data_IF_775936272222
#
_entry.id   IF_775936272222
#
_cell.length_a   1.000
_cell.length_b   1.000
_cell.length_c   1.000
_cell.angle_alpha   90.00
_cell.angle_beta   90.00
_cell.angle_gamma   90.00
#
_symmetry.space_group_name_H-M   'P 1'
#
loop_
_entity.id
_entity.type
_entity.pdbx_description
1 polymer ?
#
# COMPACT_ATOMS: atom_id res chain seq x y z
N UNK A 1 -1.06 20.04 -3.63
CA UNK A 1 -0.91 18.63 -5.21
C UNK A 1 -2.05 17.49 -4.51
N UNK A 2 -3.36 17.02 -5.59
CA UNK A 2 -4.12 15.75 -5.48
C UNK A 2 -3.21 14.44 -4.79
N UNK A 3 -3.80 14.43 -3.52
CA UNK A 3 -3.07 13.16 -3.04
C UNK A 3 -3.40 11.73 -4.05
N UNK A 4 -2.33 11.30 -4.54
CA UNK A 4 -2.11 9.87 -5.20
C UNK A 4 -2.95 8.86 -4.63
N UNK A 5 -3.89 8.40 -5.03
CA UNK A 5 -4.45 7.27 -5.03
C UNK A 5 -4.52 5.80 -5.85
N UNK A 6 -3.78 4.85 -4.44
CA UNK A 6 -3.71 3.86 -5.85
C UNK A 6 -4.85 2.72 -5.97
N UNK A 7 -4.91 1.88 -6.66
CA UNK A 7 -5.92 1.42 -7.09
C UNK A 7 -6.89 0.32 -5.96
N UNK A 8 -8.18 0.17 -6.31
CA UNK A 8 -8.55 -0.75 -4.92
C UNK A 8 -8.14 -2.31 -5.02
N UNK A 9 -7.72 -2.82 -6.18
CA UNK A 9 -7.05 -4.02 -6.88
C UNK A 9 -5.08 -4.21 -5.63
N UNK A 10 -4.69 -3.11 -5.51
CA UNK A 10 -3.66 -2.69 -5.09
C UNK A 10 -3.53 -2.80 -3.67
N UNK A 11 -4.60 -1.91 -3.16
CA UNK A 11 -5.03 -2.13 -2.09
C UNK A 11 -5.50 -3.68 -1.45
N UNK A 12 -6.53 -4.45 -2.00
CA UNK A 12 -6.50 -5.68 -1.80
C UNK A 12 -5.48 -6.48 -1.57
N UNK A 13 -4.39 -6.63 -2.51
CA UNK A 13 -3.36 -6.99 -2.24
C UNK A 13 -2.43 -6.73 -1.09
N UNK A 14 -2.35 -5.35 -0.48
CA UNK A 14 -1.50 -5.13 0.25
C UNK A 14 -1.95 -6.07 1.78
N UNK A 15 -3.19 -5.84 1.62
CA UNK A 15 -4.02 -6.09 2.97
C UNK A 15 -4.26 -7.69 2.88
N UNK A 16 -4.57 -8.12 2.10
CA UNK A 16 -4.02 -10.34 2.25
C UNK A 16 -2.80 -10.30 2.66
N UNK A 17 -1.65 -9.99 1.76
CA UNK A 17 -0.04 -9.81 1.94
C UNK A 17 0.47 -9.67 3.39
N UNK A 18 -0.72 -8.77 4.32
CA UNK A 18 -0.72 -8.25 5.63
C UNK A 18 -0.42 -9.36 6.36
N UNK A 19 -1.57 -10.08 6.06
CA UNK A 19 -2.28 -11.13 7.24
C UNK A 19 -3.10 -10.71 7.89
N UNK A 20 -3.44 -9.36 8.02
CA UNK A 20 -4.20 -8.72 9.25
C UNK A 20 -5.96 -9.43 8.67
N UNK A 21 -6.39 -9.19 9.99
CA UNK A 21 -7.93 -9.25 9.65
C UNK A 21 -9.06 -8.64 9.06
N UNK A 22 -8.87 -7.16 9.73
CA UNK A 22 -9.65 -6.23 9.92
C UNK A 22 -8.84 -5.51 8.79
N UNK A 23 -9.73 -4.80 7.92
CA UNK A 23 -9.47 -3.63 7.33
C UNK A 23 -10.21 -2.22 7.27
N UNK A 24 -9.51 -1.32 8.03
CA UNK A 24 -10.07 0.34 8.41
C UNK A 24 -9.31 1.13 7.49
N UNK A 25 -10.60 1.70 7.01
CA UNK A 25 -10.71 3.14 5.89
C UNK A 25 -10.45 4.04 6.68
N UNK A 26 -9.29 5.06 6.75
CA UNK A 26 -9.53 6.39 7.54
C UNK A 26 -9.27 7.60 6.49
N UNK A 27 -9.43 8.88 6.87
CA UNK A 27 -9.31 10.21 6.26
C UNK A 27 -10.04 11.17 6.42
N UNK A 28 -9.50 12.24 6.01
CA UNK A 28 -9.83 13.16 6.25
C UNK A 28 -12.10 13.45 5.39
N UNK A 29 -12.86 14.51 5.73
CA UNK A 29 -14.33 14.43 4.98
C UNK A 29 -14.26 14.55 3.57
N UNK A 30 -14.67 14.11 2.81
CA UNK A 30 -14.86 14.02 1.81
C UNK A 30 -13.74 13.53 0.74
N UNK A 31 -13.10 12.67 1.88
CA UNK A 31 -11.52 11.90 1.12
C UNK A 31 -12.14 10.33 0.10
N UNK A 32 -13.28 10.12 -0.14
CA UNK A 32 -13.91 8.97 -0.63
C UNK A 32 -13.69 7.58 0.46
N UNK A 33 -13.89 7.49 1.67
CA UNK A 33 -13.73 6.24 2.39
C UNK A 33 -14.84 5.15 2.27
N UNK A 34 -16.03 5.59 1.79
CA UNK A 34 -17.49 4.96 1.80
C UNK A 34 -17.30 4.48 0.04
N UNK A 35 -17.00 5.32 -0.80
CA UNK A 35 -16.83 4.94 -1.89
C UNK A 35 -15.23 4.01 -2.42
N UNK A 36 -14.56 3.83 -1.86
CA UNK A 36 -13.32 2.53 -1.47
C UNK A 36 -14.00 1.78 -1.06
N UNK A 37 -14.72 1.99 0.24
CA UNK A 37 -15.92 0.95 0.83
C UNK A 37 -16.11 -0.32 -0.04
N UNK A 38 -17.08 0.60 -0.53
CA UNK A 38 -18.08 -0.35 -1.74
C UNK A 38 -17.21 -0.87 -2.85
N UNK A 39 -16.17 -0.09 -3.12
CA UNK A 39 -15.35 -0.68 -4.15
C UNK A 39 -14.72 -2.28 -3.62
N UNK A 40 -14.42 -2.21 -2.49
CA UNK A 40 -13.44 -3.85 -1.72
C UNK A 40 -14.57 -4.63 -1.44
N UNK A 41 -15.52 -4.17 -0.86
CA UNK A 41 -16.65 -5.38 -0.46
C UNK A 41 -17.22 -6.12 -1.81
N UNK A 42 -17.06 -5.97 -3.08
CA UNK A 42 -17.20 -7.57 -3.76
C UNK A 42 -16.42 -8.20 -4.20
N UNK A 43 -15.03 -8.10 -3.54
CA UNK A 43 -14.04 -8.79 -2.91
C UNK A 43 -13.64 -9.21 -2.31
N UNK A 44 -13.77 -8.51 -1.07
CA UNK A 44 -13.41 -8.91 0.53
C UNK A 44 -14.81 -9.46 1.20
N UNK A 45 -16.09 -9.04 0.82
CA UNK A 45 -16.95 -9.56 1.78
C UNK A 45 -18.82 -9.25 0.72
N UNK A 46 -18.78 -9.78 -0.25
CA UNK A 46 -19.78 -9.25 -1.19
C UNK A 46 -21.48 -9.78 -0.13
N UNK A 47 -21.75 -10.63 0.32
CA UNK A 47 -22.67 -10.70 1.52
C UNK A 47 -22.27 -10.14 3.06
N UNK A 48 -21.58 -9.55 3.55
CA UNK A 48 -21.33 -9.18 4.54
C UNK A 48 -22.15 -8.42 5.14
N UNK A 49 -22.96 -8.62 6.22
CA UNK A 49 -24.22 -7.42 7.04
C UNK A 49 -23.58 -6.23 7.32
N UNK A 50 -24.36 -5.11 6.68
CA UNK A 50 -23.52 -3.56 6.81
C UNK A 50 -25.02 -2.98 8.23
N UNK A 51 -23.62 -2.24 9.24
CA UNK A 51 -24.15 -1.42 9.52
C UNK A 51 -23.66 -0.19 9.14
N UNK A 52 -24.60 0.66 8.56
CA UNK A 52 -24.40 1.94 8.07
C UNK A 52 -25.11 3.22 8.64
N UNK A 53 -23.77 4.15 8.64
CA UNK A 53 -24.60 5.63 9.12
C UNK A 53 -25.17 6.54 7.71
N UNK A 54 -25.72 7.66 8.06
CA UNK A 54 -25.90 8.81 7.37
C UNK A 54 -26.26 9.92 7.92
N UNK A 55 -25.62 10.54 7.27
CA UNK A 55 -25.69 12.12 7.68
C UNK A 55 -26.96 13.08 7.18
N UNK A 56 -28.30 13.38 7.70
CA UNK A 56 -29.38 14.24 7.46
C UNK A 56 -28.52 15.70 7.70
N UNK A 57 -28.32 16.62 6.76
CA UNK A 57 -27.52 17.54 7.01
C UNK A 57 -28.51 18.92 7.54
N UNK A 58 -27.52 19.29 8.76
CA UNK A 58 -28.29 20.36 9.53
C UNK A 58 -29.58 19.68 10.33
N UNK A 59 -29.42 18.41 10.57
CA UNK A 59 -30.66 17.59 11.51
C UNK A 59 -30.26 16.65 12.36
N UNK A 60 -29.83 15.81 11.76
CA UNK A 60 -29.38 14.24 12.52
C UNK A 60 -28.73 13.27 12.01
N UNK A 61 -28.17 12.32 12.44
CA UNK A 61 -27.33 10.68 12.31
C UNK A 61 -28.29 9.97 12.20
N UNK A 62 -28.91 9.27 11.57
CA UNK A 62 -29.05 8.05 11.69
C UNK A 62 -28.66 6.84 11.18
N UNK A 63 -29.15 5.56 11.90
CA UNK A 63 -28.23 4.49 11.96
C UNK A 63 -29.42 3.79 11.40
N UNK A 64 -28.90 2.46 10.44
CA UNK A 64 -29.45 1.88 9.32
C UNK A 64 -28.80 0.05 9.86
N UNK A 65 -29.24 -1.06 10.21
CA UNK A 65 -28.65 -2.34 10.19
C UNK A 65 -29.07 -2.75 8.87
N UNK A 66 -28.91 -4.33 8.62
CA UNK A 66 -28.85 -4.78 7.27
C UNK A 66 -30.33 -5.73 7.26
N UNK A 67 -31.20 -5.65 8.54
CA UNK A 67 -32.62 -5.89 8.25
C UNK A 67 -33.35 -4.97 7.87
N UNK A 68 -33.17 -3.50 7.58
CA UNK A 68 -33.35 -2.35 7.46
C UNK A 68 -33.90 -1.56 8.94
N UNK A 69 -33.82 -1.85 10.14
CA UNK A 69 -34.10 -0.85 11.03
C UNK A 69 -33.31 0.42 11.62
N UNK A 70 -33.81 1.24 11.92
CA UNK A 70 -33.23 2.33 11.14
C UNK A 70 -33.43 3.49 13.36
N UNK A 71 -32.53 3.96 13.20
CA UNK A 71 -32.73 4.60 14.65
C UNK A 71 -31.54 6.33 14.49
N UNK A 72 -32.08 7.22 15.06
CA UNK A 72 -31.42 8.69 15.46
C UNK A 72 -29.77 8.27 15.99
N UNK A 73 -28.82 8.37 15.83
CA UNK A 73 -27.86 8.24 16.61
C UNK A 73 -27.14 9.53 16.81
N UNK A 74 -27.45 10.62 16.14
CA UNK A 74 -26.66 12.19 16.52
C UNK A 74 -28.14 13.13 16.31
N UNK A 75 -28.30 13.98 16.90
CA UNK A 75 -28.56 15.09 16.79
C UNK A 75 -28.08 16.82 16.46
N UNK A 76 -28.07 17.60 15.71
CA UNK A 76 -27.47 18.53 15.31
C UNK A 76 -28.01 19.64 16.38
N UNK A 77 -26.91 20.61 16.95
CA UNK A 77 -26.96 20.97 17.72
C UNK A 77 -26.07 22.52 17.78
N UNK A 78 -27.14 23.48 17.44
CA UNK A 78 -26.52 24.91 16.85
C UNK A 78 -25.67 25.42 17.97
N UNK A 79 -26.19 25.36 19.34
CA UNK A 79 -25.38 25.59 20.47
C UNK A 79 -24.08 25.61 20.83
N UNK A 80 -23.55 24.30 20.14
CA UNK A 80 -22.08 23.87 19.73
C UNK A 80 -21.48 24.74 18.92
N UNK A 81 -20.14 24.65 18.80
CA UNK A 81 -19.10 25.87 18.22
C UNK A 81 -19.07 25.50 17.04
N UNK A 82 -18.53 26.22 15.79
CA UNK A 82 -18.88 25.92 14.49
C UNK A 82 -17.97 24.73 14.33
N UNK A 83 -17.78 23.59 13.84
CA UNK A 83 -16.62 22.29 13.52
C UNK A 83 -17.38 21.31 12.63
N UNK A 84 -16.63 20.16 13.18
CA UNK A 84 -16.71 18.72 12.56
C UNK A 84 -17.44 18.33 13.65
N UNK A 85 -17.55 19.27 14.63
CA UNK A 85 -18.35 18.21 16.31
C UNK A 85 -19.71 18.39 16.19
N UNK A 86 -20.42 18.98 15.40
CA UNK A 86 -21.86 19.80 16.15
C UNK A 86 -23.17 18.56 16.20
N UNK A 87 -22.64 17.51 16.37
CA UNK A 87 -23.60 16.58 16.42
C UNK A 87 -23.60 15.70 18.06
N UNK A 88 -24.81 15.59 18.79
CA UNK A 88 -24.75 15.45 19.93
C UNK A 88 -25.30 13.94 19.62
N UNK A 89 -24.54 13.52 20.52
CA UNK A 89 -24.92 11.55 20.43
C UNK A 89 -25.89 11.24 21.42
N UNK A 90 -26.82 10.24 20.80
CA UNK A 90 -28.64 9.71 21.10
C UNK A 90 -28.01 8.37 21.80
N UNK A 91 -27.93 8.06 22.50
CA UNK A 91 -27.51 6.81 22.79
C UNK A 91 -28.70 5.71 23.17
N UNK A 92 -29.36 6.24 22.74
CA UNK A 92 -30.74 5.37 22.76
C UNK A 92 -30.81 4.64 21.79
N UNK A 93 -30.61 5.54 19.97
CA UNK A 93 -30.36 5.56 18.98
C UNK A 93 -29.25 4.05 18.73
N UNK A 94 -28.26 4.18 19.24
CA UNK A 94 -27.17 2.98 19.41
C UNK A 94 -27.77 1.50 19.99
N UNK A 95 -28.27 1.62 21.08
CA UNK A 95 -29.29 0.82 22.20
C UNK A 95 -30.14 0.06 21.01
N UNK A 96 -31.14 0.71 20.34
CA UNK A 96 -32.37 0.43 19.89
C UNK A 96 -31.81 -0.70 18.36
N UNK A 97 -30.51 -0.16 17.43
CA UNK A 97 -29.85 -0.53 16.38
C UNK A 97 -28.74 -1.23 16.35
N UNK A 98 -27.65 -0.80 17.05
CA UNK A 98 -26.44 -0.78 16.88
C UNK A 98 -26.08 -1.91 17.83
N UNK A 99 -26.98 -1.83 18.98
CA UNK A 99 -26.16 -3.27 19.76
C UNK A 99 -26.86 -4.03 19.12
N UNK A 100 -28.10 -4.64 19.04
CA UNK A 100 -28.82 -5.89 18.55
C UNK A 100 -28.28 -6.03 16.57
N UNK A 101 -28.10 -5.61 16.57
CA UNK A 101 -26.72 -5.13 14.64
C UNK A 101 -25.60 -6.22 14.94
N UNK A 102 -24.59 -5.53 15.99
CA UNK A 102 -23.43 -6.04 16.38
C UNK A 102 -23.56 -7.62 16.84
N UNK A 103 -24.51 -7.80 17.91
CA UNK A 103 -24.51 -9.28 18.39
C UNK A 103 -25.28 -10.04 17.49
N UNK A 104 -26.00 -9.59 16.16
CA UNK A 104 -26.12 -10.36 15.44
C UNK A 104 -25.00 -10.71 14.39
N UNK A 105 -24.19 -10.12 13.97
CA UNK A 105 -23.09 -10.19 13.45
C UNK A 105 -21.91 -10.69 13.83
N UNK A 106 -22.03 -10.40 15.13
CA UNK A 106 -21.11 -11.89 16.03
C UNK A 106 -21.61 -13.15 16.33
N UNK A 107 -22.75 -13.00 15.97
CA UNK A 107 -23.21 -14.61 16.57
C UNK A 107 -23.29 -15.30 15.30
N UNK A 108 -23.11 -14.84 13.92
CA UNK A 108 -22.94 -15.26 12.45
C UNK A 108 -21.40 -15.96 12.35
N UNK A 109 -20.27 -15.05 12.42
CA UNK A 109 -19.53 -14.66 12.67
C UNK A 109 -19.06 -14.48 11.05
N UNK A 110 -17.68 -14.02 11.12
CA UNK A 110 -17.30 -13.78 8.99
C UNK A 110 -16.85 -12.63 8.85
N UNK A 111 -17.38 -12.11 7.89
CA UNK A 111 -17.35 -10.66 7.86
C UNK A 111 -18.78 -9.77 8.33
N UNK A 112 -17.99 -8.51 8.78
CA UNK A 112 -18.84 -7.36 9.43
C UNK A 112 -18.74 -5.99 8.38
N UNK A 113 -19.29 -5.11 7.85
CA UNK A 113 -19.03 -4.06 7.46
C UNK A 113 -19.57 -2.90 8.40
N UNK A 114 -18.92 -1.82 8.70
CA UNK A 114 -19.40 -0.50 9.18
C UNK A 114 -18.84 0.56 8.63
N UNK A 115 -19.71 0.85 7.74
CA UNK A 115 -20.08 2.88 7.62
C UNK A 115 -20.88 3.75 8.16
N UNK A 116 -19.81 4.10 9.12
CA UNK A 116 -19.05 5.33 9.75
C UNK A 116 -18.56 5.11 10.91
N UNK A 117 -17.85 4.89 11.50
CA UNK A 117 -17.17 4.68 13.17
C UNK A 117 -16.63 6.64 13.37
N UNK A 118 -17.08 6.99 14.53
CA UNK A 118 -16.48 8.27 14.62
C UNK A 118 -16.51 8.63 16.34
N UNK A 119 -16.81 9.90 16.53
CA UNK A 119 -16.70 10.22 17.88
C UNK A 119 -18.16 10.09 18.09
N UNK A 120 -19.49 9.90 17.65
CA UNK A 120 -20.67 10.10 17.77
C UNK A 120 -20.72 8.95 19.08
N UNK A 121 -20.13 7.59 18.38
CA UNK A 121 -20.32 6.47 19.39
C UNK A 121 -19.05 6.71 20.79
N UNK A 122 -18.68 7.72 20.67
CA UNK A 122 -17.87 8.51 22.58
C UNK A 122 -18.96 8.38 23.55
N UNK A 123 -20.59 8.46 23.02
CA UNK A 123 -21.21 8.32 24.65
C UNK A 123 -22.10 7.72 24.72
N UNK A 124 -21.58 6.02 24.08
CA UNK A 124 -22.11 4.55 24.38
C UNK A 124 -21.29 3.66 24.36
N UNK A 125 -20.55 3.07 25.64
CA UNK A 125 -19.66 2.50 25.88
C UNK A 125 -20.20 1.00 25.93
N UNK A 126 -20.78 0.62 25.71
CA UNK A 126 -21.47 -0.37 25.47
C UNK A 126 -21.46 -1.02 23.90
N UNK A 127 -21.74 0.06 23.38
CA UNK A 127 -21.37 -0.23 21.59
C UNK A 127 -20.40 -0.02 21.03
N UNK A 128 -19.53 0.69 21.98
CA UNK A 128 -17.78 0.51 22.03
C UNK A 128 -17.12 -0.33 22.29
N UNK A 129 -17.44 -1.03 23.33
CA UNK A 129 -16.96 -2.28 23.59
C UNK A 129 -17.77 -3.75 22.66
N UNK A 130 -18.84 -3.58 22.78
CA UNK A 130 -19.34 -4.36 21.67
C UNK A 130 -18.74 -4.66 20.08
N UNK A 131 -18.50 -3.56 19.38
CA UNK A 131 -17.52 -3.06 18.57
C UNK A 131 -16.01 -3.89 18.56
N UNK A 132 -15.63 -3.40 19.98
CA UNK A 132 -14.06 -4.18 19.88
C UNK A 132 -14.27 -5.68 20.12
N UNK A 133 -14.86 -6.45 21.23
CA UNK A 133 -15.66 -7.98 21.25
C UNK A 133 -15.75 -8.11 19.91
N UNK A 134 -16.21 -7.72 19.30
CA UNK A 134 -16.78 -8.16 17.44
C UNK A 134 -15.12 -8.57 16.63
N UNK A 135 -14.42 -7.54 16.86
CA UNK A 135 -13.14 -7.75 16.11
C UNK A 135 -12.23 -9.31 16.29
N UNK A 136 -12.65 -9.42 17.66
CA UNK A 136 -12.09 -10.87 18.44
C UNK A 136 -13.00 -11.90 17.52
N UNK A 137 -14.03 -12.07 16.71
CA UNK A 137 -15.07 -13.29 16.42
C UNK A 137 -14.76 -13.16 14.75
N UNK A 138 -14.77 -11.49 14.32
CA UNK A 138 -15.34 -11.26 12.82
C UNK A 138 -14.22 -10.91 12.41
N UNK A 139 -13.76 -11.24 10.98
CA UNK A 139 -13.22 -10.11 10.07
C UNK A 139 -14.16 -8.47 9.57
N UNK A 140 -13.46 -7.39 9.96
CA UNK A 140 -14.35 -6.11 10.21
C UNK A 140 -13.44 -5.33 8.53
N UNK A 141 -14.52 -4.91 7.96
CA UNK A 141 -14.39 -3.52 6.63
C UNK A 141 -15.33 -2.95 7.62
N UNK A 142 -14.15 -1.49 8.03
CA UNK A 142 -14.90 -0.35 8.54
C UNK A 142 -14.26 0.82 7.82
N UNK A 143 -15.17 1.82 7.43
CA UNK A 143 -14.98 2.87 7.45
C UNK A 143 -14.61 4.06 9.26
N UNK A 144 -13.54 4.85 9.42
CA UNK A 144 -13.57 5.14 10.41
C UNK A 144 -13.00 6.47 10.57
N UNK A 145 -13.16 7.26 10.77
CA UNK A 145 -13.26 9.37 10.64
C UNK A 145 -11.92 9.18 11.26
N UNK A 146 -11.17 10.39 10.92
CA UNK A 146 -9.83 10.86 11.58
C UNK A 146 -10.05 11.54 12.67
N UNK A 147 -10.15 11.04 13.65
CA UNK A 147 -10.71 12.07 15.14
C UNK A 147 -9.73 11.49 16.17
N UNK A 148 -9.18 12.06 17.00
CA UNK A 148 -8.57 11.43 18.36
C UNK A 148 -9.58 11.16 19.86
N UNK A 149 -10.43 9.72 19.57
CA UNK A 149 -11.04 9.19 20.27
C UNK A 149 -10.17 8.35 21.35
N UNK A 150 -10.48 7.39 22.64
CA UNK A 150 -9.87 6.43 23.08
C UNK A 150 -10.27 5.68 22.26
N UNK A 151 -11.74 5.23 21.91
CA UNK A 151 -12.22 3.93 21.28
C UNK A 151 -11.40 4.35 19.65
N UNK A 152 -11.11 4.93 19.16
CA UNK A 152 -10.97 5.53 17.42
C UNK A 152 -9.34 4.83 17.91
N UNK A 153 -8.72 5.23 18.46
CA UNK A 153 -6.93 5.06 18.53
C UNK A 153 -7.46 3.31 19.24
N UNK A 154 -7.99 2.92 19.60
CA UNK A 154 -8.04 1.61 20.63
C UNK A 154 -7.92 0.80 18.82
N UNK A 155 -9.35 1.02 18.54
CA UNK A 155 -9.41 0.31 17.10
C UNK A 155 -8.44 0.52 16.21
N UNK A 156 -7.82 1.30 15.62
CA UNK A 156 -6.66 1.73 14.72
C UNK A 156 -5.47 1.12 15.33
N UNK A 157 -5.79 0.91 16.89
CA UNK A 157 -3.83 -0.04 16.96
C UNK A 157 -3.54 -1.38 17.20
N UNK A 158 -5.17 -1.76 16.97
CA UNK A 158 -5.72 -3.43 17.11
C UNK A 158 -4.47 -4.29 16.71
N UNK A 159 -3.71 -5.45 17.01
CA UNK A 159 -3.03 -5.87 16.55
C UNK A 159 -3.26 -6.59 14.70
N UNK A 160 -4.34 -7.18 15.07
CA UNK A 160 -4.79 -7.92 13.83
C UNK A 160 -5.57 -6.45 12.43
N UNK A 161 -5.81 -5.36 12.86
CA UNK A 161 -5.96 -4.32 12.03
C UNK A 161 -5.14 -3.64 10.90
N UNK A 162 -5.68 -3.34 9.42
CA UNK A 162 -4.66 -2.81 8.43
C UNK A 162 -5.15 -1.83 8.11
N UNK A 163 -4.70 -0.29 8.96
CA UNK A 163 -5.20 0.65 8.50
C UNK A 163 -4.63 1.35 7.68
N UNK A 164 -5.46 1.70 6.30
CA UNK A 164 -5.56 2.59 5.47
C UNK A 164 -5.94 4.00 5.39
N UNK A 165 -5.07 4.76 5.60
CA UNK A 165 -5.17 6.15 5.36
C UNK A 165 -5.66 6.65 3.91
N UNK A 166 -6.25 7.10 3.52
CA UNK A 166 -7.37 7.29 1.93
C UNK A 166 -6.02 9.16 1.88
N UNK A 167 -5.45 9.87 3.50
CA UNK A 167 -5.08 10.85 3.46
C UNK A 167 -3.37 10.86 2.86
N UNK A 168 -2.91 9.96 3.54
CA UNK A 168 -1.32 9.21 3.35
C UNK A 168 -1.35 8.11 2.70
N UNK A 169 -1.84 7.70 1.77
CA UNK A 169 -2.20 6.00 1.21
C UNK A 169 -0.62 5.34 1.15
N UNK A 170 0.34 6.11 1.32
CA UNK A 170 1.68 5.14 1.31
C UNK A 170 2.72 6.25 1.93
N UNK A 171 3.88 6.18 2.60
CA UNK A 171 4.78 6.97 2.83
C UNK A 171 5.58 7.51 1.75
N UNK A 172 6.23 8.24 1.86
CA UNK A 172 7.10 8.64 1.31
C UNK A 172 8.14 8.38 1.06
N UNK A 173 8.34 7.41 -0.22
CA UNK A 173 8.84 6.20 -0.51
C UNK A 173 9.63 7.03 -2.28
N UNK A 174 11.17 6.22 -1.84
CA UNK A 174 12.21 6.39 -3.24
C UNK A 174 11.89 5.37 -4.49
N UNK A 175 12.34 5.74 -5.58
CA UNK A 175 12.74 4.41 -6.28
C UNK A 175 13.43 4.23 -6.97
N UNK A 176 14.89 3.59 -6.72
CA UNK A 176 15.90 3.29 -7.67
C UNK A 176 16.01 2.43 -8.64
N UNK A 177 15.87 3.14 -9.84
CA UNK A 177 16.47 1.79 -11.09
C UNK A 177 17.77 1.47 -10.95
N UNK A 178 17.86 0.04 -11.06
CA UNK A 178 18.72 -0.74 -10.73
C UNK A 178 19.18 -1.39 -12.35
N UNK A 179 20.61 -0.11 -13.58
CA UNK A 179 20.62 -0.12 -14.49
C UNK A 179 22.09 -0.49 -15.08
N UNK A 180 22.63 -0.88 -13.98
CA UNK A 180 24.01 -1.14 -14.01
C UNK A 180 24.87 -2.39 -14.24
N UNK A 181 23.88 -3.20 -15.09
CA UNK A 181 24.36 -4.57 -15.18
C UNK A 181 25.06 -4.74 -16.51
N UNK A 182 25.98 -5.50 -16.87
CA UNK A 182 26.65 -5.40 -17.68
C UNK A 182 25.78 -6.54 -18.78
N UNK A 183 25.40 -7.21 -18.75
CA UNK A 183 24.64 -8.25 -19.60
C UNK A 183 25.02 -9.45 -20.26
N UNK A 184 26.12 -9.93 -19.67
CA UNK A 184 27.15 -10.74 -19.68
C UNK A 184 26.54 -11.72 -20.63
N UNK A 185 25.49 -12.88 -19.95
CA UNK A 185 24.85 -13.61 -20.98
C UNK A 185 24.21 -13.60 -21.96
N UNK A 186 23.91 -12.35 -22.18
CA UNK A 186 22.90 -11.40 -23.00
C UNK A 186 23.78 -11.52 -24.41
N UNK A 187 25.14 -10.96 -24.23
CA UNK A 187 26.30 -10.83 -25.63
C UNK A 187 26.14 -9.23 -26.18
N UNK A 188 25.21 -8.87 -25.11
CA UNK A 188 25.60 -7.39 -25.22
C UNK A 188 24.80 -6.38 -24.14
N UNK A 189 24.41 -4.98 -24.18
CA UNK A 189 23.74 -4.35 -23.60
C UNK A 189 22.26 -4.43 -23.12
N UNK A 190 22.01 -5.77 -23.03
CA UNK A 190 20.50 -5.95 -22.58
C UNK A 190 19.30 -5.06 -22.16
N UNK A 191 19.64 -4.15 -21.55
CA UNK A 191 18.86 -2.91 -20.91
C UNK A 191 18.23 -2.25 -22.41
N UNK A 192 19.18 -2.03 -23.35
CA UNK A 192 18.70 -1.89 -24.66
C UNK A 192 17.89 -2.27 -25.69
N UNK A 193 18.05 -3.40 -25.44
CA UNK A 193 17.24 -4.54 -26.08
C UNK A 193 15.46 -4.33 -26.16
N UNK A 194 14.97 -4.24 -27.59
CA UNK A 194 13.56 -3.92 -27.44
C UNK A 194 12.75 -5.25 -27.06
N UNK A 195 11.76 -4.59 -26.24
CA UNK A 195 10.43 -5.66 -26.37
C UNK A 195 9.09 -4.19 -26.58
N UNK A 196 8.65 -5.18 -27.91
CA UNK A 196 7.15 -4.20 -28.11
C UNK A 196 7.64 -2.82 -28.20
N UNK A 197 8.93 -2.47 -29.12
CA UNK A 197 9.21 -1.36 -29.61
C UNK A 197 9.78 -0.33 -28.34
N UNK A 198 10.25 -0.77 -27.48
CA UNK A 198 10.43 -0.58 -26.40
C UNK A 198 12.22 -0.66 -25.91
N UNK A 199 12.78 0.01 -25.33
CA UNK A 199 13.93 -0.66 -24.87
C UNK A 199 13.44 -1.37 -23.36
N UNK A 200 14.18 -2.37 -23.08
CA UNK A 200 13.96 -2.82 -21.20
C UNK A 200 13.66 -1.85 -20.30
N UNK A 201 15.16 -1.13 -20.26
CA UNK A 201 15.08 -0.41 -18.91
C UNK A 201 13.90 1.21 -19.23
N UNK A 202 13.12 1.20 -20.35
CA UNK A 202 11.92 2.19 -20.37
C UNK A 202 10.97 1.54 -19.89
N UNK A 203 10.85 0.14 -19.83
CA UNK A 203 9.26 -0.39 -18.90
C UNK A 203 9.75 -0.28 -17.71
N UNK A 204 11.23 -0.29 -17.14
CA UNK A 204 11.47 -0.13 -15.63
C UNK A 204 11.16 1.51 -15.21
N UNK A 205 11.65 2.25 -16.43
CA UNK A 205 11.48 4.05 -15.68
C UNK A 205 10.63 4.17 -15.68
N UNK A 206 9.38 3.66 -16.76
CA UNK A 206 7.96 4.00 -16.76
C UNK A 206 7.42 3.65 -15.25
N UNK A 207 7.57 2.59 -14.88
CA UNK A 207 6.96 1.59 -13.98
C UNK A 207 7.62 2.73 -12.60
N UNK A 208 8.93 3.19 -12.23
CA UNK A 208 9.47 4.40 -11.36
C UNK A 208 8.95 6.08 -11.67
N UNK A 209 8.47 5.87 -12.58
CA UNK A 209 7.80 7.52 -12.66
C UNK A 209 6.61 7.47 -12.30
N UNK A 210 6.28 6.30 -11.64
CA UNK A 210 4.65 6.35 -10.60
C UNK A 210 4.51 7.39 -9.85
N UNK A 211 3.04 7.96 -9.60
CA UNK A 211 3.11 8.70 -8.22
C UNK A 211 3.24 8.41 -7.07
N UNK A 212 3.20 7.20 -7.01
CA UNK A 212 3.46 6.32 -5.62
C UNK A 212 4.91 6.83 -5.17
N UNK A 213 5.63 6.73 -5.51
CA UNK A 213 6.89 7.55 -5.49
C UNK A 213 7.46 9.31 -5.24
N UNK A 214 7.86 9.46 -4.14
CA UNK A 214 7.90 11.03 -4.22
C UNK A 214 9.47 11.48 -4.92
N UNK A 215 10.45 10.25 -4.68
CA UNK A 215 11.68 10.61 -5.03
C UNK A 215 12.09 8.81 -6.25
N UNK A 216 12.66 9.40 -7.02
CA UNK A 216 13.55 8.61 -8.03
C UNK A 216 14.61 8.49 -8.98
N UNK A 217 15.76 7.83 -9.29
CA UNK A 217 16.60 7.65 -10.01
C UNK A 217 17.62 6.38 -10.77
N UNK A 218 17.71 6.63 -12.02
CA UNK A 218 18.03 5.55 -12.37
C UNK A 218 20.14 5.72 -12.33
N UNK A 219 20.22 4.12 -11.56
CA UNK A 219 21.85 4.40 -11.46
C UNK A 219 22.41 3.04 -12.91
N UNK A 220 22.82 3.56 -13.67
CA UNK A 220 24.11 2.45 -15.05
C UNK A 220 25.00 3.12 -14.91
N UNK A 221 25.96 2.00 -15.18
CA UNK A 221 27.45 2.49 -15.59
C UNK A 221 27.56 2.53 -17.90
N UNK A 222 26.05 2.43 -18.18
CA UNK A 222 26.47 2.39 -19.75
C UNK A 222 25.43 3.82 -19.88
N UNK A 223 26.40 4.54 -21.22
CA UNK A 223 26.07 5.21 -21.63
C UNK A 223 24.75 5.25 -22.41
N UNK A 224 24.48 4.47 -23.04
CA UNK A 224 23.31 4.74 -23.77
C UNK A 224 22.26 4.19 -22.92
N UNK A 225 22.06 3.59 -21.82
CA UNK A 225 21.55 4.14 -20.87
C UNK A 225 20.89 5.71 -20.10
N UNK A 226 22.42 5.84 -20.01
CA UNK A 226 21.87 7.22 -19.64
C UNK A 226 21.50 8.31 -20.38
N UNK A 227 21.71 8.12 -21.73
CA UNK A 227 21.07 8.84 -23.14
C UNK A 227 19.88 8.44 -23.05
N UNK A 228 19.20 7.35 -23.05
CA UNK A 228 17.38 6.74 -22.73
C UNK A 228 17.24 7.76 -21.68
N UNK A 229 17.52 7.83 -20.42
CA UNK A 229 17.13 8.09 -19.48
C UNK A 229 17.14 10.30 -19.48
N UNK A 230 17.78 10.19 -20.16
CA UNK A 230 18.07 11.90 -20.18
C UNK A 230 16.56 12.37 -21.56
N UNK A 231 16.52 11.31 -22.49
CA UNK A 231 15.51 11.49 -23.62
C UNK A 231 13.97 11.53 -22.86
N UNK A 232 14.16 10.71 -21.51
CA UNK A 232 12.63 10.11 -20.87
C UNK A 232 12.51 11.42 -20.11
N UNK A 233 13.41 12.41 -19.86
CA UNK A 233 13.66 13.31 -18.69
C UNK A 233 13.34 12.29 -17.55
N UNK A 234 14.17 11.24 -17.39
CA UNK A 234 14.21 10.50 -16.27
C UNK A 234 15.73 11.19 -15.28
N UNK A 235 15.32 11.46 -13.92
CA UNK A 235 17.19 11.40 -13.18
C UNK A 235 17.41 10.20 -13.52
N UNK A 236 19.27 10.53 -13.72
CA UNK A 236 20.12 9.28 -13.94
C UNK A 236 21.37 9.46 -13.35
N UNK A 237 21.91 8.85 -12.50
CA UNK A 237 23.34 8.79 -11.92
C UNK A 237 24.35 8.03 -12.78
N UNK A 238 25.02 8.61 -13.69
CA UNK A 238 26.25 7.55 -14.19
C UNK A 238 27.04 7.59 -13.33
N UNK A 239 27.77 6.11 -13.13
CA UNK A 239 29.48 5.74 -12.45
C UNK A 239 30.26 4.85 -13.25
N UNK A 240 31.22 4.68 -12.63
CA UNK A 240 32.28 3.58 -13.07
C UNK A 240 32.55 2.75 -12.22
N UNK A 241 32.04 2.67 -11.12
CA UNK A 241 32.39 1.69 -10.08
C UNK A 241 31.88 -0.04 -10.57
N UNK A 242 32.63 -0.76 -9.99
CA UNK A 242 32.25 -2.50 -10.74
C UNK A 242 31.48 -3.06 -10.28
N UNK A 243 31.08 -2.48 -8.79
CA UNK A 243 30.72 -3.76 -7.71
C UNK A 243 28.79 -3.17 -7.70
N UNK A 244 28.09 -4.55 -7.33
CA UNK A 244 27.03 -4.15 -7.59
C UNK A 244 26.30 -3.47 -5.81
N UNK A 245 27.34 -3.25 -4.79
CA UNK A 245 27.49 -2.56 -3.61
C UNK A 245 27.22 -1.04 -3.69
N UNK A 246 27.99 -0.55 -5.20
CA UNK A 246 28.47 0.75 -5.39
C UNK A 246 27.44 1.21 -6.06
N UNK A 247 26.54 0.94 -7.04
CA UNK A 247 25.08 0.82 -7.74
C UNK A 247 23.71 1.20 -6.41
N UNK A 248 23.89 0.51 -5.31
CA UNK A 248 23.04 0.65 -4.50
C UNK A 248 23.31 1.83 -3.41
N UNK A 249 24.65 2.17 -2.92
CA UNK A 249 25.20 3.06 -2.24
C UNK A 249 25.15 4.07 -3.11
N UNK A 250 25.67 4.56 -3.86
CA UNK A 250 25.28 5.91 -4.98
C UNK A 250 24.13 6.24 -5.56
N UNK A 251 23.31 5.28 -5.60
CA UNK A 251 21.89 5.52 -6.10
C UNK A 251 20.95 5.85 -4.69
N UNK A 252 21.18 5.23 -3.60
CA UNK A 252 20.42 6.02 -2.33
C UNK A 252 21.07 6.98 -1.86
N UNK A 253 22.44 7.22 -1.64
CA UNK A 253 22.87 8.26 -1.37
C UNK A 253 22.57 9.91 -2.18
N UNK A 254 22.60 9.64 -3.33
CA UNK A 254 21.86 10.48 -4.77
C UNK A 254 20.53 10.64 -4.25
N UNK A 255 19.57 9.82 -3.57
CA UNK A 255 18.74 10.44 -3.76
C UNK A 255 18.19 10.78 -2.28
N UNK A 256 18.62 10.81 -1.30
CA UNK A 256 18.33 10.93 0.02
C UNK A 256 19.23 12.49 0.20
N UNK A 257 20.07 12.77 -0.84
CA UNK A 257 20.45 14.05 -0.96
C UNK A 257 19.24 15.21 -1.74
N UNK A 258 18.31 14.68 -2.15
CA UNK A 258 17.65 14.99 -2.91
C UNK A 258 16.35 15.37 -1.87
N UNK A 259 15.83 14.11 -1.09
CA UNK A 259 14.32 13.77 -0.29
C UNK A 259 15.09 13.08 0.65
N UNK A 260 15.59 14.06 2.02
CA UNK A 260 15.71 13.25 3.14
C UNK A 260 14.92 12.63 3.90
N UNK A 261 13.69 12.56 3.67
CA UNK A 261 12.69 12.28 4.44
C UNK A 261 11.99 11.02 4.32
N UNK A 262 12.56 10.66 2.81
CA UNK A 262 12.09 9.42 2.93
C UNK A 262 11.91 7.68 3.88
N UNK A 263 10.96 7.41 4.05
CA UNK A 263 10.33 6.53 4.74
C UNK A 263 10.86 4.82 4.04
N UNK A 264 11.50 4.71 2.95
CA UNK A 264 11.51 3.39 2.34
C UNK A 264 12.02 4.16 0.67
N UNK A 265 12.55 2.94 0.54
CA UNK A 265 12.72 2.70 -0.82
C UNK A 265 13.61 1.89 -1.97
N UNK A 266 12.41 1.27 -3.01
CA UNK A 266 12.51 0.61 -4.29
C UNK A 266 13.45 0.35 -5.12
N UNK A 267 14.30 -1.02 -4.95
CA UNK A 267 14.99 -1.20 -6.22
C UNK A 267 14.96 -1.92 -6.83
N UNK A 268 14.19 -1.33 -8.21
CA UNK A 268 13.64 -1.97 -8.89
C UNK A 268 15.17 -2.27 -10.23
N UNK A 269 14.94 -3.38 -10.50
CA UNK A 269 15.48 -4.71 -12.01
C UNK A 269 15.27 -3.76 -12.98
N UNK A 270 16.30 -3.30 -13.64
CA UNK A 270 15.80 -2.60 -14.87
C UNK A 270 15.33 -3.55 -16.15
N UNK A 271 15.31 -4.49 -15.83
CA UNK A 271 15.17 -6.07 -16.74
C UNK A 271 14.16 -7.46 -16.20
N UNK A 272 13.34 -6.18 -15.59
CA UNK A 272 11.68 -6.78 -15.44
C UNK A 272 11.01 -6.46 -16.34
N UNK A 273 10.99 -6.70 -17.82
CA UNK A 273 9.67 -5.57 -18.14
C UNK A 273 7.95 -6.12 -18.32
N UNK A 274 7.96 -7.27 -17.49
CA UNK A 274 6.69 -7.48 -17.21
C UNK A 274 5.78 -7.50 -15.83
N UNK A 275 6.63 -6.95 -14.86
CA UNK A 275 6.42 -6.15 -13.46
C UNK A 275 5.10 -5.07 -13.41
N UNK A 276 3.72 -4.97 -13.16
CA UNK A 276 3.08 -4.23 -13.02
C UNK A 276 2.60 -2.97 -12.12
N UNK A 277 2.62 -2.12 -12.23
CA UNK A 277 2.33 -0.81 -11.65
C UNK A 277 1.42 -0.88 -10.32
N UNK A 278 0.62 -1.87 -10.61
CA UNK A 278 -0.57 -2.16 -9.35
C UNK A 278 0.69 -3.50 -7.90
N UNK A 279 1.85 -4.11 -8.83
CA UNK A 279 2.46 -4.82 -7.88
C UNK A 279 3.03 -3.90 -7.27
N UNK A 280 4.05 -3.06 -7.74
CA UNK A 280 4.65 -1.61 -7.38
C UNK A 280 3.57 -1.05 -6.22
N UNK A 281 2.60 -0.45 -6.61
CA UNK A 281 1.70 -0.16 -5.45
C UNK A 281 1.62 -1.08 -4.08
N UNK A 282 1.16 -2.61 -4.63
CA UNK A 282 1.06 -2.64 -3.19
C UNK A 282 2.42 -3.29 -2.45
N UNK A 283 3.42 -3.11 -3.44
CA UNK A 283 4.82 -3.14 -2.44
C UNK A 283 4.56 -1.78 -1.64
N UNK A 284 4.33 -0.95 -1.76
CA UNK A 284 4.19 0.64 -1.57
C UNK A 284 3.14 1.00 -0.21
N UNK A 285 2.01 0.35 -0.59
CA UNK A 285 0.61 0.04 0.51
C UNK A 285 1.39 -0.47 1.60
N UNK A 286 1.11 0.14 3.03
CA UNK A 286 2.06 -0.64 4.27
C UNK A 286 3.47 -1.06 4.15
N UNK A 287 3.98 0.20 3.55
CA UNK A 287 4.79 0.19 3.64
C UNK A 287 5.40 1.01 5.05
N UNK A 288 6.75 0.43 5.91
CA UNK A 288 7.07 0.84 7.18
C UNK A 288 8.54 1.28 7.56
N UNK A 289 9.24 2.07 8.33
CA UNK A 289 10.28 1.87 8.71
C UNK A 289 11.40 0.64 9.01
N UNK A 290 10.64 0.11 9.54
CA UNK A 290 11.28 -1.14 10.16
C UNK A 290 11.01 -2.60 9.56
N UNK A 291 10.10 -2.57 8.07
CA UNK A 291 9.76 -3.39 7.27
C UNK A 291 10.65 -3.49 5.85
N UNK A 292 10.65 -4.80 5.37
CA UNK A 292 11.42 -4.99 4.32
C UNK A 292 10.15 -5.89 3.16
N UNK A 293 9.67 -5.06 1.83
CA UNK A 293 8.89 -5.92 1.33
C UNK A 293 9.11 -6.30 -0.18
N UNK A 294 8.92 -7.85 -0.51
CA UNK A 294 9.22 -7.84 -1.85
C UNK A 294 8.02 -8.87 -2.20
N UNK A 295 7.97 -8.97 -4.13
CA UNK A 295 6.97 -9.95 -4.43
C UNK A 295 7.93 -11.24 -4.09
N UNK A 296 6.48 -12.27 -4.13
CA UNK A 296 7.26 -13.71 -4.21
C UNK A 296 6.19 -14.46 -4.89
N UNK A 297 6.48 -15.49 -5.75
CA UNK A 297 5.76 -16.06 -6.38
C UNK A 297 4.91 -17.13 -6.10
N UNK A 298 3.58 -17.53 -6.96
CA UNK A 298 2.80 -18.81 -5.81
C UNK A 298 3.02 -19.71 -5.36
N UNK A 299 4.82 -20.34 -5.84
CA UNK A 299 5.42 -21.63 -5.06
C UNK A 299 6.47 -21.29 -3.84
N UNK A 300 6.31 -19.35 -2.94
CA UNK A 300 6.38 -18.89 -2.39
C UNK A 300 8.01 -18.11 -2.56
N UNK A 301 8.83 -18.64 -3.87
CA UNK A 301 9.95 -17.97 -4.46
C UNK A 301 9.86 -16.21 -4.25
N UNK A 302 10.85 -15.96 -3.73
CA UNK A 302 11.07 -14.55 -3.20
C UNK A 302 11.58 -13.94 -4.41
N UNK A 303 10.87 -12.81 -5.68
CA UNK A 303 11.69 -12.16 -6.29
C UNK A 303 11.86 -10.24 -6.42
N UNK A 304 12.27 -10.02 -7.18
CA UNK A 304 12.42 -8.79 -7.33
C UNK A 304 11.11 -7.94 -7.81
N UNK A 305 11.00 -6.29 -7.66
CA UNK A 305 11.74 -5.53 -6.40
C UNK A 305 11.97 -5.72 -5.65
N UNK A 306 12.97 -5.47 -4.73
CA UNK A 306 12.65 -4.72 -3.15
C UNK A 306 12.53 -3.75 -2.42
N UNK A 307 11.52 -3.36 -1.46
CA UNK A 307 11.40 -2.21 -0.87
C UNK A 307 11.86 -2.54 0.29
N UNK A 308 13.13 -1.71 0.52
CA UNK A 308 13.76 -1.44 2.26
C UNK A 308 13.26 -0.38 3.03
N UNK A 309 12.49 -0.53 4.36
CA UNK A 309 12.36 0.68 5.46
C UNK A 309 13.51 1.45 5.59
N UNK A 310 13.21 2.46 5.96
CA UNK A 310 14.25 3.70 6.36
C UNK A 310 15.01 2.79 7.33
N UNK A 311 15.06 2.29 8.06
CA UNK A 311 15.59 1.31 9.23
C UNK A 311 16.41 0.73 8.28
N UNK A 312 16.82 0.24 7.48
CA UNK A 312 17.72 -0.49 6.37
C UNK A 312 18.69 0.33 5.81
N UNK A 313 18.53 1.58 5.90
CA UNK A 313 19.52 2.36 4.92
C UNK A 313 20.70 2.20 5.13
N UNK A 314 20.70 2.66 6.66
CA UNK A 314 22.38 2.52 6.81
C UNK A 314 23.40 1.30 6.54
N UNK A 315 22.30 -0.11 6.72
CA UNK A 315 22.65 -0.87 6.40
C UNK A 315 23.23 -1.45 4.50
N UNK A 316 22.35 -0.49 3.77
CA UNK A 316 22.57 -0.85 2.70
C UNK A 316 23.06 0.29 2.19
N UNK A 317 23.55 1.51 3.12
CA UNK A 317 24.73 2.70 2.71
C UNK A 317 26.40 1.68 3.18
N UNK A 318 26.53 0.86 3.27
CA UNK A 318 27.35 0.04 4.35
C UNK A 318 27.69 -1.41 3.99
N UNK A 319 27.16 -1.73 2.81
CA UNK A 319 27.42 -3.48 2.20
C UNK A 319 28.48 -3.90 2.34
N UNK A 320 28.77 -4.70 2.47
CA UNK A 320 30.16 -5.34 2.04
C UNK A 320 30.20 -5.68 0.51
N UNK A 321 31.68 -4.89 0.38
CA UNK A 321 32.14 -5.06 -1.09
C UNK A 321 31.78 -6.87 -2.20
N UNK A 322 31.19 -6.34 -3.14
CA UNK A 322 30.24 -7.03 -4.48
C UNK A 322 28.65 -7.72 -3.81
N UNK A 323 28.89 -7.50 -2.37
CA UNK A 323 27.47 -8.15 -1.98
C UNK A 323 26.11 -7.05 -2.21
N UNK A 324 25.19 -7.48 -2.67
CA UNK A 324 24.04 -6.50 -3.05
C UNK A 324 22.61 -6.47 -1.93
N UNK A 325 21.78 -6.00 -1.56
CA UNK A 325 20.84 -5.99 -0.87
C UNK A 325 20.57 -7.18 -0.12
N UNK A 326 20.76 -8.65 -1.04
CA UNK A 326 20.60 -9.85 -0.65
C UNK A 326 21.07 -10.13 0.77
N UNK A 327 22.08 -9.20 1.67
CA UNK A 327 23.26 -9.29 2.40
C UNK A 327 22.79 -8.87 3.92
N UNK A 328 20.92 -7.52 3.61
CA UNK A 328 20.47 -7.19 4.34
C UNK A 328 19.11 -8.15 4.37
N UNK A 329 18.92 -8.87 3.35
CA UNK A 329 17.89 -9.66 3.42
C UNK A 329 18.04 -10.82 4.16
N UNK A 330 19.66 -11.21 4.25
CA UNK A 330 19.92 -12.74 4.97
C UNK A 330 20.02 -12.50 6.58
N UNK A 331 20.29 -10.98 7.05
CA UNK A 331 20.67 -10.57 7.95
C UNK A 331 19.20 -10.27 9.09
N UNK A 332 18.39 -10.20 8.13
CA UNK A 332 16.96 -9.84 9.01
C UNK A 332 15.60 -10.28 7.60
N UNK A 333 15.75 -11.52 8.07
CA UNK A 333 14.64 -12.36 7.85
C UNK A 333 13.10 -12.18 8.15
N UNK A 334 12.78 -11.78 9.71
CA UNK A 334 11.77 -11.73 10.24
C UNK A 334 11.07 -10.41 9.68
N UNK A 335 11.96 -9.11 9.25
CA UNK A 335 11.06 -8.51 8.98
C UNK A 335 10.43 -8.47 7.08
N UNK A 336 11.09 -9.44 7.04
CA UNK A 336 10.29 -9.64 5.48
C UNK A 336 9.04 -9.69 5.28
N UNK A 337 8.24 -9.05 4.22
CA UNK A 337 7.03 -9.41 4.47
C UNK A 337 7.03 -9.63 2.83
N UNK A 338 5.98 -10.63 2.56
CA UNK A 338 5.78 -11.61 0.89
C UNK A 338 4.80 -10.82 0.30
N UNK A 339 4.81 -10.65 -0.71
CA UNK A 339 3.59 -10.07 -1.68
C UNK A 339 3.19 -11.04 -2.71
N UNK A 340 1.75 -11.99 -2.59
CA UNK A 340 1.94 -12.75 -3.46
C UNK A 340 1.62 -12.08 -4.85
N UNK A 341 2.61 -12.60 -6.21
CA UNK A 341 2.53 -12.11 -7.19
C UNK A 341 2.74 -12.83 -8.40
N UNK A 342 2.00 -12.69 -9.43
CA UNK A 342 2.16 -13.59 -10.76
C UNK A 342 3.43 -14.47 -10.68
N UNK A 343 4.64 -15.36 -11.12
CA UNK A 343 5.38 -15.80 -11.51
C UNK A 343 6.07 -15.21 -12.73
N UNK A 344 4.78 -14.58 -13.47
CA UNK A 344 4.99 -14.04 -15.06
C UNK A 344 5.22 -12.89 -15.01
N UNK A 345 5.10 -11.55 -13.77
CA UNK A 345 5.41 -10.60 -13.63
C UNK A 345 6.70 -10.34 -13.40
N UNK A 346 7.63 -11.83 -12.11
CA UNK A 346 8.77 -11.56 -11.57
C UNK A 346 9.92 -12.20 -12.48
N UNK A 347 9.81 -12.28 -13.57
CA UNK A 347 10.82 -12.44 -14.99
C UNK A 347 12.14 -11.88 -15.51
N UNK A 348 12.79 -12.26 -15.00
CA UNK A 348 14.32 -11.58 -15.34
C UNK A 348 14.44 -11.54 -17.04
N UNK A 349 14.83 -10.32 -17.69
CA UNK A 349 15.62 -11.05 -19.11
C UNK A 349 17.09 -11.01 -18.94
N UNK A 350 17.44 -12.15 -18.74
CA UNK A 350 18.79 -12.73 -18.73
C UNK A 350 19.66 -13.33 -19.65
N UNK A 351 18.72 -13.68 -20.98
CA UNK A 351 19.08 -14.52 -22.31
C UNK A 351 18.38 -13.32 -23.48
N UNK A 352 19.35 -13.66 -25.09
CA UNK A 352 18.22 -13.56 -26.19
C UNK A 352 16.79 -14.31 -26.06
N UNK A 353 16.82 -15.43 -25.71
CA UNK A 353 15.83 -16.95 -25.43
C UNK A 353 14.91 -16.64 -24.62
N UNK A 354 15.26 -15.76 -23.90
CA UNK A 354 14.02 -15.05 -22.47
C UNK A 354 13.78 -14.03 -23.41
N UNK A 355 14.07 -12.91 -24.08
CA UNK A 355 13.43 -11.69 -24.87
C UNK A 355 12.75 -12.21 -25.76
N UNK A 356 12.82 -13.29 -26.25
CA UNK A 356 12.05 -14.18 -27.58
C UNK A 356 11.27 -14.93 -27.01
N UNK A 357 11.43 -15.49 -26.13
CA UNK A 357 9.93 -16.30 -25.48
C UNK A 357 8.96 -15.80 -25.16
N UNK A 358 9.28 -13.84 -24.45
CA UNK A 358 8.13 -13.10 -24.14
C UNK A 358 7.51 -12.55 -25.88
N UNK A 359 8.37 -12.48 -26.99
CA UNK A 359 7.96 -11.89 -27.93
C UNK A 359 6.47 -12.76 -28.59
N UNK A 360 7.20 -14.07 -28.16
CA UNK A 360 6.10 -15.27 -28.93
C UNK A 360 4.95 -15.82 -28.01
N UNK A 361 4.89 -15.20 -26.70
CA UNK A 361 4.01 -15.46 -25.90
C UNK A 361 2.66 -14.65 -25.98
N UNK A 362 2.58 -14.21 -27.40
CA UNK A 362 1.23 -12.75 -27.74
C UNK A 362 0.76 -13.98 -28.84
N UNK A 363 -0.29 -15.34 -28.31
CA UNK A 363 -1.02 -15.80 -29.13
C UNK A 363 -2.18 -16.17 -27.97
#
# INVERSE_FOLDING_TARGET
MPVYRPAASSILRSFRASGKRHLLLTGGRGSGKTTLLRALMPFLCPDAPMLLTAAVPGRWVEMRDAAGATAVIGRFDAALPPGENRMRPVPAGFAAVGLPALQRMAAVGGWAVLDELGYLESGCADFQQSVLDMLKVCRVLAVVRKQDTPFLRALCADPDAFVYDLDCPVPPLGCIVMASGLGRRFGGNKLMAELNGRPLAAHALALAAAPVFAGRIAVTRSAEVEALCRAEGFPVLRHTEPRRSDTVRLGLTALLAQQPDLQGCVFLPGDQPCLTRQTLEALAIGAAPDTIRRPAAPDGTPGSPVLFGRDYFAALLHLPEGSGGSAVLRAHPQAIRLLPTPAAELRDIDTRSDLEALRGGKG
#
